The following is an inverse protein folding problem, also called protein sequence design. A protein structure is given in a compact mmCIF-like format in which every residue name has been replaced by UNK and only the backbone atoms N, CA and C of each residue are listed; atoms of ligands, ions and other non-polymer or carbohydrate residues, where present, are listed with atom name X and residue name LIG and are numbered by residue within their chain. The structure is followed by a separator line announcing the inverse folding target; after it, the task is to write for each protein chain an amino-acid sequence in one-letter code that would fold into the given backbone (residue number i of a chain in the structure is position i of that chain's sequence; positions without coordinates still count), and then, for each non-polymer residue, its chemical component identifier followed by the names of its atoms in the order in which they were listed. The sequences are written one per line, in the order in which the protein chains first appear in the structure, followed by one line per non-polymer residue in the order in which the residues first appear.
data_IF_003329617365
#
_entry.id   IF_003329617365
#
_cell.length_a   1.000
_cell.length_b   1.000
_cell.length_c   1.000
_cell.angle_alpha   90.00
_cell.angle_beta   90.00
_cell.angle_gamma   90.00
#
_symmetry.space_group_name_H-M   'P 1'
#
loop_
_entity.id
_entity.type
_entity.pdbx_description
1 polymer ?
#
# COMPACT_ATOMS: atom_id res chain seq x y z
N UNK A 1 -20.08 -21.05 -0.31
CA UNK A 1 -19.16 -21.61 -1.45
C UNK A 1 -18.49 -20.60 -2.15
N UNK A 2 -17.23 -21.00 -1.99
CA UNK A 2 -16.00 -19.71 -2.71
C UNK A 2 -16.67 -19.56 -4.11
N UNK A 3 -16.69 -18.10 -3.98
CA UNK A 3 -17.57 -18.00 -5.16
C UNK A 3 -15.84 -17.61 -6.34
N UNK A 4 -16.18 -18.30 -7.48
CA UNK A 4 -15.50 -18.64 -8.31
C UNK A 4 -15.13 -17.28 -9.36
N UNK A 5 -16.08 -16.26 -9.22
CA UNK A 5 -15.70 -14.90 -10.05
C UNK A 5 -16.47 -13.67 -9.46
N UNK A 6 -16.09 -12.72 -10.18
CA UNK A 6 -16.35 -11.43 -9.25
C UNK A 6 -16.32 -10.57 -10.66
N UNK A 7 -17.78 -9.68 -10.25
CA UNK A 7 -18.07 -8.15 -11.08
C UNK A 7 -17.90 -6.85 -9.96
N UNK A 8 -16.99 -6.41 -10.35
CA UNK A 8 -16.71 -5.64 -9.65
C UNK A 8 -17.53 -4.22 -9.65
N UNK A 9 -18.14 -3.43 -10.21
CA UNK A 9 -19.16 -2.57 -10.71
C UNK A 9 -20.46 -3.05 -11.36
N UNK A 10 -21.78 -2.96 -10.78
CA UNK A 10 -23.19 -3.43 -11.45
C UNK A 10 -22.85 -3.22 -12.83
N UNK A 11 -22.37 -2.08 -13.23
CA UNK A 11 -22.68 -1.22 -14.68
C UNK A 11 -21.55 -2.48 -15.98
N UNK A 12 -20.48 -2.86 -15.07
CA UNK A 12 -19.31 -3.72 -15.39
C UNK A 12 -20.28 -4.73 -16.60
N UNK A 13 -19.70 -4.75 -17.64
CA UNK A 13 -20.07 -5.99 -18.85
C UNK A 13 -19.12 -6.83 -18.80
N UNK A 14 -17.97 -7.12 -17.79
CA UNK A 14 -17.00 -8.50 -17.69
C UNK A 14 -16.92 -8.61 -16.48
N UNK A 15 -16.88 -9.91 -16.11
CA UNK A 15 -16.48 -10.41 -15.28
C UNK A 15 -15.28 -11.08 -14.86
N UNK A 16 -14.63 -11.08 -13.68
CA UNK A 16 -13.29 -11.40 -13.37
C UNK A 16 -13.16 -12.65 -12.76
N UNK A 17 -12.22 -13.75 -13.45
CA UNK A 17 -12.32 -15.04 -13.17
C UNK A 17 -11.80 -14.76 -11.08
N UNK A 18 -11.82 -15.31 -10.52
CA UNK A 18 -10.85 -15.60 -9.42
C UNK A 18 -10.04 -16.81 -9.47
N UNK A 19 -10.22 -17.36 -10.23
CA UNK A 19 -9.61 -19.07 -10.59
C UNK A 19 -9.20 -19.09 -11.70
N UNK A 20 -8.70 -20.57 -12.27
CA UNK A 20 -8.63 -20.62 -14.12
C UNK A 20 -9.97 -21.56 -13.99
N UNK A 21 -10.72 -21.20 -15.06
CA UNK A 21 -11.91 -21.67 -15.43
C UNK A 21 -12.10 -22.09 -16.99
N UNK A 22 -11.85 -23.59 -16.59
CA UNK A 22 -11.59 -24.32 -18.60
C UNK A 22 -12.64 -23.83 -19.27
N UNK A 23 -12.69 -23.95 -20.60
CA UNK A 23 -13.85 -23.84 -21.87
C UNK A 23 -14.61 -24.68 -21.70
N UNK A 24 -16.55 -24.48 -21.59
CA UNK A 24 -17.17 -24.85 -21.16
C UNK A 24 -17.96 -24.88 -20.02
N UNK A 25 -17.06 -24.99 -19.29
CA UNK A 25 -17.74 -24.69 -17.99
C UNK A 25 -18.81 -23.68 -17.65
N UNK A 26 -20.01 -23.61 -17.11
CA UNK A 26 -21.33 -22.97 -17.04
C UNK A 26 -20.96 -22.54 -15.40
N UNK A 27 -20.77 -20.94 -15.46
CA UNK A 27 -20.92 -19.96 -14.08
C UNK A 27 -21.97 -19.54 -14.12
N UNK A 28 -22.58 -19.97 -12.76
CA UNK A 28 -24.11 -18.76 -12.21
C UNK A 28 -23.28 -17.84 -11.06
N UNK A 29 -23.67 -16.28 -11.56
CA UNK A 29 -23.33 -15.55 -10.82
C UNK A 29 -24.33 -14.51 -10.95
N UNK A 30 -24.64 -13.67 -9.65
CA UNK A 30 -26.02 -12.65 -9.39
C UNK A 30 -27.34 -13.00 -10.28
N UNK A 31 -27.53 -14.47 -10.18
CA UNK A 31 -28.66 -14.69 -10.91
C UNK A 31 -28.62 -15.56 -12.60
N UNK A 32 -27.69 -15.30 -13.01
CA UNK A 32 -27.46 -15.52 -14.58
C UNK A 32 -26.59 -16.48 -14.51
N UNK A 33 -26.42 -17.34 -15.68
CA UNK A 33 -25.59 -18.64 -16.05
C UNK A 33 -24.78 -18.03 -17.74
N UNK A 34 -23.61 -18.59 -17.40
CA UNK A 34 -22.65 -18.26 -18.45
C UNK A 34 -22.26 -18.97 -18.74
N UNK A 35 -22.11 -19.60 -20.10
CA UNK A 35 -20.96 -20.60 -20.60
C UNK A 35 -19.78 -20.44 -21.27
N UNK A 36 -18.63 -20.86 -20.31
CA UNK A 36 -17.57 -20.25 -20.91
C UNK A 36 -17.27 -20.20 -22.57
N UNK A 37 -16.45 -20.17 -23.41
CA UNK A 37 -16.44 -20.72 -24.74
C UNK A 37 -15.14 -20.65 -25.31
N UNK A 38 -13.98 -19.91 -23.82
CA UNK A 38 -12.41 -19.94 -23.89
C UNK A 38 -12.12 -20.34 -22.53
N UNK A 39 -11.07 -20.87 -22.96
CA UNK A 39 -10.09 -20.90 -21.33
C UNK A 39 -9.94 -19.70 -20.63
N UNK A 40 -10.12 -19.39 -19.57
CA UNK A 40 -10.14 -18.09 -18.52
C UNK A 40 -9.43 -18.42 -17.40
N UNK A 41 -8.32 -17.80 -17.50
CA UNK A 41 -6.97 -18.15 -16.37
C UNK A 41 -7.06 -17.15 -15.49
N UNK A 42 -6.89 -17.33 -13.89
CA UNK A 42 -7.14 -16.36 -12.99
C UNK A 42 -6.53 -15.10 -13.37
N UNK A 43 -7.30 -13.93 -12.80
CA UNK A 43 -7.47 -12.54 -12.88
C UNK A 43 -7.97 -12.10 -14.18
N UNK A 44 -8.38 -13.06 -14.99
CA UNK A 44 -8.73 -12.53 -16.51
C UNK A 44 -9.98 -12.86 -16.10
N UNK A 45 -10.54 -11.67 -17.40
CA UNK A 45 -12.09 -11.57 -17.45
C UNK A 45 -12.49 -12.06 -18.86
N UNK A 46 -14.05 -12.02 -18.65
CA UNK A 46 -14.88 -12.52 -19.92
C UNK A 46 -15.73 -11.58 -19.95
N UNK A 47 -16.92 -11.92 -21.45
CA UNK A 47 -17.95 -10.89 -21.72
C UNK A 47 -19.13 -11.68 -20.96
N UNK A 48 -20.02 -10.43 -20.33
CA UNK A 48 -21.17 -11.08 -19.78
C UNK A 48 -22.48 -11.26 -21.03
N UNK A 49 -22.16 -10.75 -21.91
CA UNK A 49 -23.32 -10.70 -23.52
C UNK A 49 -22.21 -11.08 -24.69
N UNK A 50 -23.05 -11.17 -25.67
CA UNK A 50 -21.82 -10.96 -26.99
C UNK A 50 -21.84 -9.57 -27.42
N UNK A 51 -20.98 -9.05 -27.65
CA UNK A 51 -20.07 -8.02 -28.22
C UNK A 51 -19.84 -7.80 -29.29
N UNK A 52 -20.36 -7.04 -30.43
CA UNK A 52 -20.08 -6.49 -31.53
C UNK A 52 -18.77 -6.29 -31.61
N UNK A 53 -18.09 -5.58 -32.73
CA UNK A 53 -17.24 -4.69 -32.66
C UNK A 53 -17.46 -3.35 -32.85
N UNK A 54 -16.40 -2.63 -32.15
CA UNK A 54 -17.03 -1.10 -31.97
C UNK A 54 -18.10 -1.08 -30.10
N UNK A 55 -18.20 -2.31 -30.14
CA UNK A 55 -19.01 -2.24 -28.60
C UNK A 55 -18.29 -1.76 -27.60
N UNK A 56 -18.80 -1.11 -26.65
CA UNK A 56 -18.32 -0.68 -25.20
C UNK A 56 -17.51 -1.26 -24.39
N UNK A 57 -16.53 -1.67 -23.91
CA UNK A 57 -16.06 -2.42 -22.66
C UNK A 57 -15.80 -1.19 -21.44
N UNK A 58 -17.01 -1.78 -20.24
CA UNK A 58 -17.04 -0.83 -19.21
C UNK A 58 -17.17 -2.04 -18.06
N UNK A 59 -15.52 -1.14 -17.52
CA UNK A 59 -15.20 -1.78 -16.44
C UNK A 59 -14.79 -0.47 -14.99
N UNK A 60 -15.08 -1.04 -13.96
CA UNK A 60 -15.37 -0.36 -12.66
C UNK A 60 -16.59 1.02 -12.83
N UNK A 61 -17.16 0.65 -13.26
CA UNK A 61 -18.69 1.58 -13.72
C UNK A 61 -18.14 2.46 -14.87
N UNK A 62 -16.55 2.66 -15.72
CA UNK A 62 -15.96 3.26 -16.78
C UNK A 62 -15.92 2.70 -18.20
N UNK A 63 -16.37 3.68 -18.93
CA UNK A 63 -15.47 3.08 -20.27
C UNK A 63 -13.88 3.26 -20.27
N UNK A 64 -13.84 1.77 -20.62
CA UNK A 64 -12.13 1.21 -20.69
C UNK A 64 -11.59 0.79 -21.97
N UNK A 65 -12.80 0.85 -22.75
CA UNK A 65 -11.88 -0.25 -24.48
C UNK A 65 -13.28 -0.33 -25.15
N UNK A 66 -12.97 -0.82 -26.61
CA UNK A 66 -13.53 -1.59 -27.35
C UNK A 66 -13.71 -2.58 -28.20
N UNK A 67 -14.59 -3.39 -28.23
CA UNK A 67 -14.52 -4.53 -28.90
C UNK A 67 -13.77 -4.52 -30.33
N UNK A 68 -12.65 -4.92 -31.01
CA UNK A 68 -12.33 -4.45 -31.99
C UNK A 68 -13.37 -5.80 -33.17
N UNK A 69 -13.49 -6.97 -33.01
CA UNK A 69 -14.21 -7.81 -33.45
C UNK A 69 -15.10 -8.32 -32.68
N UNK A 70 -16.70 -9.45 -33.14
CA UNK A 70 -17.13 -10.12 -32.51
C UNK A 70 -17.02 -10.63 -31.32
N UNK A 71 -17.14 -10.77 -29.86
CA UNK A 71 -16.63 -11.67 -28.68
C UNK A 71 -18.21 -12.14 -28.03
N UNK A 72 -18.46 -13.33 -28.61
CA UNK A 72 -19.31 -14.20 -27.74
C UNK A 72 -19.49 -13.81 -26.31
N UNK A 73 -20.77 -14.34 -25.62
CA UNK A 73 -20.55 -14.47 -24.16
C UNK A 73 -20.18 -15.37 -23.54
N UNK A 74 -19.50 -15.36 -22.29
CA UNK A 74 -17.94 -16.22 -21.94
C UNK A 74 -17.09 -16.28 -22.88
N UNK A 75 -16.88 -15.37 -24.01
CA UNK A 75 -15.37 -15.28 -24.12
C UNK A 75 -14.40 -14.55 -23.38
N UNK A 76 -12.90 -14.86 -23.83
CA UNK A 76 -12.02 -14.23 -23.08
C UNK A 76 -11.95 -12.85 -23.61
N UNK A 77 -11.60 -11.48 -22.68
CA UNK A 77 -11.12 -10.45 -22.58
C UNK A 77 -9.50 -10.62 -22.65
N UNK A 78 -8.85 -9.69 -23.97
CA UNK A 78 -7.74 -10.13 -23.69
C UNK A 78 -6.72 -8.32 -24.74
N UNK A 79 -6.03 -7.90 -24.77
CA UNK A 79 -5.69 -7.12 -25.50
C UNK A 79 -5.54 -6.98 -27.29
N UNK A 80 -5.60 -8.12 -27.48
CA UNK A 80 -6.34 -8.37 -28.79
C UNK A 80 -7.48 -8.27 -29.23
N UNK A 81 -8.50 -8.32 -28.72
CA UNK A 81 -9.61 -8.21 -28.55
C UNK A 81 -10.43 -6.81 -28.73
N UNK A 82 -9.33 -6.07 -27.26
CA UNK A 82 -10.26 -4.75 -27.12
C UNK A 82 -9.25 -3.71 -27.21
N UNK A 83 -9.67 -2.76 -27.96
CA UNK A 83 -8.64 -1.67 -27.75
C UNK A 83 -9.20 -0.27 -27.12
N UNK A 84 -8.33 0.43 -26.19
CA UNK A 84 -8.37 0.79 -25.32
C UNK A 84 -9.47 2.16 -25.89
N UNK A 85 -10.41 3.12 -25.27
CA UNK A 85 -11.50 3.94 -25.43
C UNK A 85 -11.39 4.97 -24.03
N UNK A 86 -11.49 6.01 -24.09
CA UNK A 86 -12.28 7.15 -22.82
C UNK A 86 -13.29 7.54 -23.42
N UNK A 87 -14.26 7.77 -22.36
CA UNK A 87 -15.22 8.78 -22.71
C UNK A 87 -14.41 10.06 -23.35
N UNK A 88 -15.37 11.15 -23.92
CA UNK A 88 -14.89 12.42 -24.47
C UNK A 88 -15.29 13.24 -23.30
N UNK A 89 -14.16 14.03 -23.29
CA UNK A 89 -13.77 15.39 -22.28
C UNK A 89 -15.47 16.24 -22.69
N UNK A 90 -16.32 16.16 -21.75
CA UNK A 90 -17.12 16.87 -21.93
C UNK A 90 -17.62 17.81 -20.57
N UNK A 91 -18.31 18.81 -20.25
CA UNK A 91 -18.86 19.61 -19.06
C UNK A 91 -20.01 18.77 -18.37
N UNK A 92 -19.91 17.50 -17.66
CA UNK A 92 -21.47 17.02 -17.11
C UNK A 92 -21.45 17.61 -15.70
N UNK A 93 -22.98 18.16 -15.47
CA UNK A 93 -23.33 18.91 -14.19
C UNK A 93 -23.91 17.38 -13.26
N UNK A 94 -22.71 16.44 -13.61
CA UNK A 94 -22.79 15.41 -11.89
C UNK A 94 -23.23 16.12 -11.34
N UNK A 95 -24.45 15.80 -10.83
CA UNK A 95 -24.24 16.30 -8.97
C UNK A 95 -24.05 14.73 -8.44
N UNK A 96 -22.73 14.46 -8.04
CA UNK A 96 -22.40 13.78 -6.96
C UNK A 96 -23.29 13.67 -5.80
N UNK A 97 -23.87 12.42 -5.36
CA UNK A 97 -24.32 12.61 -4.18
C UNK A 97 -23.49 11.28 -3.77
N UNK A 98 -22.85 11.64 -2.93
CA UNK A 98 -21.86 10.63 -1.97
C UNK A 98 -22.57 9.60 -1.14
N UNK A 99 -22.52 8.45 -1.37
CA UNK A 99 -23.23 7.66 -0.50
C UNK A 99 -22.32 7.11 0.51
N UNK A 100 -22.98 7.87 1.82
CA UNK A 100 -21.91 7.02 2.65
C UNK A 100 -22.23 5.68 2.96
N UNK A 101 -21.19 4.51 3.22
CA UNK A 101 -20.97 3.12 3.62
C UNK A 101 -21.88 3.52 5.13
N UNK A 102 -22.40 1.82 5.25
CA UNK A 102 -22.96 1.76 6.98
C UNK A 102 -21.76 1.67 7.83
N UNK A 103 -21.45 2.74 8.68
CA UNK A 103 -20.23 2.15 9.63
C UNK A 103 -21.16 1.93 11.15
N UNK A 104 -22.44 1.69 11.11
CA UNK A 104 -23.35 1.29 12.30
C UNK A 104 -22.38 0.19 13.10
N UNK A 105 -22.10 -0.88 12.51
CA UNK A 105 -20.66 -1.98 12.80
C UNK A 105 -19.74 -1.59 13.68
N UNK A 106 -19.46 -0.08 13.48
CA UNK A 106 -18.15 0.13 14.21
C UNK A 106 -18.35 1.61 15.53
N UNK A 107 -19.91 1.71 15.16
CA UNK A 107 -20.13 3.05 16.22
C UNK A 107 -19.63 3.32 17.83
N UNK A 108 -19.63 2.26 18.26
CA UNK A 108 -19.29 1.85 19.50
C UNK A 108 -17.82 1.12 19.67
N UNK A 109 -16.93 0.89 18.81
CA UNK A 109 -15.64 0.27 18.71
C UNK A 109 -14.69 1.31 19.48
N UNK A 110 -14.29 1.03 20.41
CA UNK A 110 -12.74 2.05 20.83
C UNK A 110 -11.69 1.42 20.49
N UNK A 111 -10.73 2.15 20.77
CA UNK A 111 -9.28 1.59 21.17
C UNK A 111 -8.56 2.22 22.24
N UNK A 112 -7.28 2.14 22.83
CA UNK A 112 -6.62 2.56 24.00
C UNK A 112 -5.98 3.64 22.92
N UNK A 113 -6.08 4.77 23.31
CA UNK A 113 -5.17 5.65 22.61
C UNK A 113 -4.39 7.17 23.69
N UNK A 114 -3.39 7.43 23.13
CA UNK A 114 -3.02 8.89 23.84
C UNK A 114 -3.69 10.27 23.38
N UNK A 115 -4.55 10.47 24.48
CA UNK A 115 -5.26 11.86 24.49
C UNK A 115 -4.21 13.07 24.73
N UNK A 116 -4.50 14.15 23.54
CA UNK A 116 -3.87 15.24 24.08
C UNK A 116 -4.57 16.42 24.40
N UNK A 117 -4.57 17.61 24.91
CA UNK A 117 -5.11 18.33 25.55
C UNK A 117 -6.01 19.38 24.32
N UNK A 118 -6.16 19.01 22.83
CA UNK A 118 -6.40 19.51 22.03
C UNK A 118 -7.59 18.76 21.41
N UNK A 119 -7.88 17.31 22.26
CA UNK A 119 -8.94 16.73 21.53
C UNK A 119 -8.32 15.38 20.61
N UNK A 120 -7.26 15.44 20.01
CA UNK A 120 -7.08 14.77 19.65
C UNK A 120 -6.06 13.37 20.06
N UNK A 121 -6.77 11.91 19.44
CA UNK A 121 -5.86 10.86 20.11
C UNK A 121 -4.75 10.54 19.16
N UNK A 122 -3.70 9.86 19.82
CA UNK A 122 -2.47 9.24 18.93
C UNK A 122 -3.00 7.86 19.40
N UNK A 123 -2.14 7.31 18.55
CA UNK A 123 -2.06 5.70 18.06
C UNK A 123 -1.00 5.34 18.52
N UNK A 124 0.35 6.31 18.56
CA UNK A 124 1.90 5.78 19.40
C UNK A 124 2.38 6.94 20.40
N UNK A 125 3.06 6.98 20.92
CA UNK A 125 3.54 7.77 21.99
C UNK A 125 4.86 7.78 21.80
N UNK A 126 6.13 8.95 20.47
CA UNK A 126 6.94 9.33 19.91
C UNK A 126 7.62 10.43 20.84
N UNK A 127 8.47 10.42 20.94
CA UNK A 127 9.64 11.83 20.99
C UNK A 127 10.15 11.80 20.24
N UNK A 128 9.96 13.42 19.80
CA UNK A 128 10.45 13.92 18.06
C UNK A 128 11.35 14.85 18.83
N UNK A 129 12.32 14.75 17.92
CA UNK A 129 13.68 15.78 17.56
C UNK A 129 13.74 16.43 16.42
N UNK A 130 13.26 17.55 16.52
CA UNK A 130 13.32 18.13 15.10
C UNK A 130 14.11 19.36 15.35
N UNK A 131 14.95 19.52 14.66
CA UNK A 131 16.13 21.01 14.90
C UNK A 131 15.19 22.12 13.91
N UNK A 132 15.20 23.10 14.13
CA UNK A 132 14.85 24.34 13.67
C UNK A 132 15.79 24.82 12.64
N UNK A 133 16.70 24.64 12.51
CA UNK A 133 17.60 24.93 11.41
C UNK A 133 18.70 23.75 11.28
N UNK A 134 19.15 24.23 9.89
CA UNK A 134 20.10 22.92 9.49
C UNK A 134 21.46 22.65 9.90
N UNK A 135 22.06 23.59 9.98
CA UNK A 135 23.07 23.64 10.92
C UNK A 135 23.13 22.38 12.21
N UNK A 136 22.06 22.61 12.61
CA UNK A 136 21.88 21.86 14.04
C UNK A 136 21.92 19.96 13.70
N UNK A 137 21.52 19.61 12.28
CA UNK A 137 21.15 18.48 11.86
C UNK A 137 22.53 17.74 12.44
N UNK A 138 23.82 18.06 12.72
CA UNK A 138 25.13 17.37 13.39
C UNK A 138 24.68 16.88 14.80
N UNK A 139 24.60 17.80 15.07
CA UNK A 139 24.51 17.82 16.89
C UNK A 139 23.32 16.94 16.82
N UNK A 140 21.68 17.19 16.52
CA UNK A 140 20.69 16.07 16.27
C UNK A 140 21.38 14.69 15.43
N UNK A 141 22.10 14.41 15.13
CA UNK A 141 22.99 12.41 14.64
C UNK A 141 23.68 12.61 16.17
N UNK A 142 23.92 13.09 16.74
CA UNK A 142 25.06 13.05 17.94
C UNK A 142 24.20 12.65 18.98
N UNK A 143 23.11 13.59 19.61
CA UNK A 143 21.79 13.29 20.20
C UNK A 143 21.18 11.86 19.96
N UNK A 144 20.60 11.75 18.74
CA UNK A 144 20.05 10.48 18.02
C UNK A 144 21.26 8.88 18.45
N UNK A 145 22.52 9.06 17.98
CA UNK A 145 23.12 8.16 18.69
C UNK A 145 23.05 8.15 20.11
N UNK A 146 23.08 8.85 20.70
CA UNK A 146 22.95 8.69 22.51
C UNK A 146 21.76 8.24 23.01
N UNK A 147 20.70 8.65 22.80
CA UNK A 147 19.41 8.06 23.03
C UNK A 147 19.48 6.95 22.38
N UNK A 148 18.92 6.50 21.53
CA UNK A 148 19.05 4.92 20.89
C UNK A 148 19.73 4.46 21.39
N UNK A 149 21.46 4.28 21.98
CA UNK A 149 22.28 3.84 22.76
C UNK A 149 21.57 3.25 23.61
N UNK A 150 22.04 4.64 24.43
CA UNK A 150 21.85 4.62 25.57
C UNK A 150 20.03 3.93 26.17
N UNK A 151 19.07 4.52 25.75
CA UNK A 151 17.46 4.17 26.43
C UNK A 151 17.26 3.04 25.36
N UNK A 152 18.46 2.57 24.44
CA UNK A 152 17.29 0.85 24.12
C UNK A 152 16.34 1.22 23.11
N UNK A 153 16.63 2.22 22.44
CA UNK A 153 15.55 2.44 21.10
C UNK A 153 16.22 1.99 19.78
N UNK A 154 17.56 1.72 19.60
CA UNK A 154 18.29 1.51 18.38
C UNK A 154 18.32 0.48 17.74
N UNK A 155 17.91 0.66 16.45
CA UNK A 155 17.02 -0.82 15.62
C UNK A 155 18.88 -1.06 14.87
N UNK A 156 19.51 -0.60 15.34
CA UNK A 156 20.91 -0.97 14.71
C UNK A 156 21.76 -2.30 15.40
N UNK A 157 21.61 -2.45 16.92
CA UNK A 157 21.92 -3.16 17.60
C UNK A 157 22.27 -4.69 17.06
N UNK A 158 21.73 -5.21 16.19
CA UNK A 158 21.99 -6.71 15.52
C UNK A 158 23.13 -6.47 14.38
N UNK A 159 22.89 -5.17 13.46
CA UNK A 159 24.40 -4.99 12.66
C UNK A 159 25.16 -4.52 13.48
N UNK A 160 24.87 -3.59 14.25
CA UNK A 160 26.67 -3.29 15.32
C UNK A 160 26.94 -4.80 15.71
N UNK A 161 26.07 -5.76 16.45
CA UNK A 161 26.89 -6.99 16.45
C UNK A 161 27.52 -7.82 15.44
N UNK A 162 26.74 -7.64 13.54
CA UNK A 162 26.96 -8.61 13.22
C UNK A 162 28.51 -7.92 12.96
N UNK A 163 28.71 -6.46 12.40
CA UNK A 163 29.82 -5.66 12.16
C UNK A 163 30.80 -6.14 13.25
N UNK A 164 30.64 -6.43 14.56
CA UNK A 164 31.16 -6.69 15.48
C UNK A 164 32.31 -7.88 15.38
N UNK A 165 31.08 -9.01 15.29
CA UNK A 165 31.63 -10.02 15.08
C UNK A 165 32.34 -10.62 13.60
N UNK A 166 32.37 -10.00 12.52
CA UNK A 166 33.45 -9.48 11.54
C UNK A 166 34.84 -8.90 11.99
N UNK A 167 34.66 -7.65 12.57
CA UNK A 167 36.40 -7.20 12.84
C UNK A 167 36.31 -8.04 14.03
N UNK A 168 36.26 -8.93 14.29
CA UNK A 168 36.89 -9.61 15.64
C UNK A 168 37.16 -10.71 15.05
N UNK A 169 36.35 -11.55 14.07
CA UNK A 169 37.07 -12.39 13.05
C UNK A 169 38.44 -12.01 11.93
N UNK A 170 39.01 -10.84 11.62
CA UNK A 170 39.55 -10.35 10.67
C UNK A 170 40.70 -10.59 11.90
N UNK A 171 40.56 -9.89 12.85
CA UNK A 171 41.71 -9.63 13.94
C UNK A 171 42.13 -10.95 14.29
N UNK A 172 41.58 -11.92 14.63
CA UNK A 172 41.71 -13.09 15.00
C UNK A 172 42.22 -14.15 13.99
N UNK A 173 42.42 -13.66 12.47
CA UNK A 173 43.13 -14.37 11.46
C UNK A 173 41.63 -15.65 10.90
N UNK A 174 40.40 -15.47 11.57
CA UNK A 174 39.56 -16.70 11.02
C UNK A 174 39.02 -16.76 9.55
N UNK A 175 38.37 -17.90 9.10
CA UNK A 175 37.71 -17.24 7.80
C UNK A 175 36.48 -16.35 8.39
N UNK A 176 36.07 -15.59 7.32
CA UNK A 176 34.61 -14.90 7.11
C UNK A 176 33.72 -15.69 7.08
N UNK A 177 33.77 -17.08 6.18
CA UNK A 177 32.72 -18.04 5.90
C UNK A 177 31.67 -18.86 6.80
N UNK A 178 32.46 -18.65 8.52
CA UNK A 178 32.21 -19.29 9.45
C UNK A 178 31.26 -18.75 10.37
N UNK A 179 30.92 -17.64 9.63
CA UNK A 179 30.15 -16.49 10.71
C UNK A 179 28.59 -16.64 10.74
N UNK A 180 28.51 -17.01 11.15
CA UNK A 180 26.45 -16.99 11.74
C UNK A 180 25.67 -15.72 11.62
N UNK A 181 25.09 -15.25 10.92
CA UNK A 181 24.09 -13.91 10.88
C UNK A 181 22.72 -14.25 11.49
N UNK A 182 22.38 -15.55 11.57
CA UNK A 182 20.81 -15.68 12.67
C UNK A 182 20.41 -14.60 13.47
N UNK A 183 19.02 -14.36 12.92
CA UNK A 183 19.32 -13.25 13.52
C UNK A 183 17.95 -13.03 15.22
N UNK A 184 18.91 -12.86 16.44
CA UNK A 184 19.22 -12.49 17.39
C UNK A 184 18.35 -11.76 17.26
N UNK A 185 16.63 -11.84 18.41
CA UNK A 185 15.86 -11.25 19.01
C UNK A 185 16.75 -10.30 20.14
N UNK A 186 16.84 -9.24 19.44
CA UNK A 186 18.00 -7.90 20.57
C UNK A 186 16.50 -7.86 21.57
N UNK A 187 16.57 -8.11 22.55
CA UNK A 187 15.67 -7.94 23.64
C UNK A 187 16.13 -6.58 23.76
N UNK A 188 15.56 -5.29 23.11
CA UNK A 188 15.51 -4.14 23.64
C UNK A 188 15.54 -3.89 24.99
N UNK A 189 15.94 -3.75 26.07
CA UNK A 189 15.70 -3.36 27.21
C UNK A 189 15.44 -1.71 27.19
N UNK A 190 14.20 -1.42 26.75
CA UNK A 190 14.04 -0.13 26.60
C UNK A 190 13.77 0.77 28.06
N UNK A 191 14.42 1.61 28.36
CA UNK A 191 14.50 2.45 29.61
C UNK A 191 12.74 2.90 29.78
N UNK A 192 12.26 3.25 28.74
CA UNK A 192 10.97 4.00 28.72
C UNK A 192 10.04 3.27 28.05
N UNK A 193 9.35 2.18 28.87
CA UNK A 193 8.74 1.02 28.15
C UNK A 193 7.09 1.61 27.41
N UNK A 194 6.79 3.36 28.01
CA UNK A 194 5.29 3.36 27.27
C UNK A 194 5.59 4.35 26.34
N UNK A 195 7.49 4.26 25.89
CA UNK A 195 7.67 4.97 24.49
C UNK A 195 7.52 4.29 23.95
N UNK A 196 6.89 4.68 22.12
CA UNK A 196 6.83 3.28 21.44
C UNK A 196 8.09 3.50 20.14
N UNK A 197 8.98 5.02 20.69
CA UNK A 197 10.28 5.31 19.78
C UNK A 197 10.55 6.90 19.95
N UNK A 198 11.92 6.96 19.66
CA UNK A 198 12.50 8.10 19.53
C UNK A 198 12.85 8.41 18.17
N UNK A 199 12.42 9.21 17.53
CA UNK A 199 12.50 9.77 16.43
C UNK A 199 13.36 11.20 16.37
N UNK A 200 13.66 11.45 15.14
CA UNK A 200 15.13 12.23 14.55
C UNK A 200 14.55 12.74 13.01
N UNK A 201 14.21 14.00 13.19
CA UNK A 201 14.04 14.46 11.57
C UNK A 201 15.06 15.50 11.27
N UNK A 202 16.08 14.87 10.44
CA UNK A 202 16.83 16.08 9.82
C UNK A 202 16.41 16.78 8.60
N UNK A 203 16.90 18.01 7.82
CA UNK A 203 16.55 18.68 7.34
C UNK A 203 17.89 18.60 6.15
N UNK A 204 17.77 17.87 4.78
CA UNK A 204 18.65 18.07 4.26
C UNK A 204 18.81 19.07 3.20
N UNK A 205 18.05 20.29 3.58
CA UNK A 205 17.94 21.49 2.51
C UNK A 205 19.73 22.43 3.08
N UNK A 206 20.29 23.11 1.86
CA UNK A 206 21.20 23.76 2.08
C UNK A 206 20.92 24.96 3.08
N UNK A 207 21.89 25.72 3.50
CA UNK A 207 21.47 26.95 3.83
C UNK A 207 21.49 28.57 2.84
N UNK A 208 20.59 28.09 1.74
CA UNK A 208 20.40 28.52 0.78
C UNK A 208 18.81 28.63 0.53
N UNK A 209 17.73 28.02 0.96
CA UNK A 209 16.38 28.07 0.87
C UNK A 209 15.85 29.24 1.39
N UNK A 210 14.43 29.49 0.80
CA UNK A 210 13.65 30.46 0.95
C UNK A 210 12.57 30.90 1.55
N UNK A 211 12.38 31.04 2.19
CA UNK A 211 11.53 31.72 3.52
C UNK A 211 10.26 30.93 3.29
N UNK A 212 9.53 30.50 1.77
CA UNK A 212 8.48 29.32 1.51
C UNK A 212 8.94 27.99 1.92
N UNK A 213 10.49 27.80 1.31
CA UNK A 213 10.87 25.86 1.95
C UNK A 213 11.03 26.00 3.41
N UNK A 214 10.83 26.92 4.25
CA UNK A 214 11.49 27.18 5.76
C UNK A 214 9.20 26.77 6.22
N UNK A 215 8.45 27.41 5.44
CA UNK A 215 7.15 27.38 6.01
C UNK A 215 6.41 26.19 5.26
N UNK A 216 6.81 25.62 4.09
CA UNK A 216 6.39 24.34 3.90
C UNK A 216 7.03 23.28 4.31
N UNK A 217 7.67 23.32 4.95
CA UNK A 217 8.44 22.34 5.99
C UNK A 217 7.69 22.21 7.43
N UNK A 218 7.78 23.52 7.54
CA UNK A 218 6.84 23.65 9.07
C UNK A 218 5.50 22.78 8.72
N UNK A 219 4.81 23.23 7.68
CA UNK A 219 3.55 22.37 7.09
C UNK A 219 3.83 21.05 7.31
N UNK A 220 4.85 20.11 7.17
CA UNK A 220 4.87 18.79 6.52
C UNK A 220 5.47 17.94 8.08
N UNK A 221 5.41 18.85 9.32
CA UNK A 221 5.69 18.46 10.71
C UNK A 221 4.38 18.28 11.18
#
# INVERSE_FOLDING_TARGET
MKQKVLKVHPSDNVIVALQDLPKGEQITYNGSTYTLVDDIPAKHKFFEKNMAAGDEVIMYGVLVGKAQNEIPAGGIMNTSNVKHAAEGYDYRNAQYIWQAPDVSKFKNRTFNGYHRSDGRVGTANYWLFIPTVFCENRNLDVIKEALHNELGYGVTAKYKQYAHQLAEAIKNGSSLETIDFAPTTSNQNRVFKNVDGIKFLNHQGGCGGIRQDAAILSKLL
#
